data_IF_151631990683
#
_entry.id   IF_151631990683
#
_cell.length_a   1.000
_cell.length_b   1.000
_cell.length_c   1.000
_cell.angle_alpha   90.00
_cell.angle_beta   90.00
_cell.angle_gamma   90.00
#
_symmetry.space_group_name_H-M   'P 1'
#
loop_
_entity.id
_entity.type
_entity.pdbx_description
1 polymer ?
#
# COMPACT_ATOMS: atom_id res chain seq x y z
N UNK A 1 30.65 -30.70 -46.85
CA UNK A 1 29.52 -29.63 -45.84
C UNK A 1 29.53 -30.62 -44.28
N UNK A 2 31.16 -30.52 -43.75
CA UNK A 2 30.55 -31.01 -42.39
C UNK A 2 29.91 -29.79 -41.30
N UNK A 3 28.98 -30.20 -41.03
CA UNK A 3 28.03 -29.20 -40.36
C UNK A 3 28.43 -28.55 -39.22
N UNK A 4 28.84 -27.34 -38.92
CA UNK A 4 28.83 -26.57 -37.72
C UNK A 4 28.71 -27.24 -36.77
N UNK A 5 27.81 -28.22 -36.22
CA UNK A 5 26.95 -29.00 -34.88
C UNK A 5 28.04 -29.77 -34.71
N UNK A 6 28.95 -30.61 -35.63
CA UNK A 6 30.04 -31.68 -35.23
C UNK A 6 31.05 -30.53 -34.37
N UNK A 7 31.24 -29.53 -34.60
CA UNK A 7 32.53 -28.99 -33.85
C UNK A 7 32.26 -28.26 -32.48
N UNK A 8 31.24 -27.99 -32.29
CA UNK A 8 30.50 -27.96 -30.97
C UNK A 8 30.56 -28.83 -30.27
N UNK A 9 30.24 -30.13 -30.56
CA UNK A 9 29.87 -31.19 -29.75
C UNK A 9 31.29 -31.99 -29.32
N UNK A 10 32.71 -31.55 -30.75
CA UNK A 10 33.69 -32.00 -29.95
C UNK A 10 34.22 -31.50 -29.03
N UNK A 11 34.24 -29.74 -28.96
CA UNK A 11 34.58 -29.06 -28.06
C UNK A 11 34.12 -29.30 -26.70
N UNK A 12 32.50 -29.47 -26.72
CA UNK A 12 31.73 -29.96 -25.15
C UNK A 12 32.59 -31.48 -24.12
N UNK A 13 32.78 -32.44 -25.67
CA UNK A 13 33.13 -33.60 -25.38
C UNK A 13 34.75 -33.47 -24.79
N UNK A 14 35.34 -32.45 -25.62
CA UNK A 14 37.05 -32.85 -24.93
C UNK A 14 36.63 -31.90 -23.41
N UNK A 15 35.81 -30.55 -23.27
CA UNK A 15 35.60 -29.69 -22.46
C UNK A 15 35.64 -30.70 -20.91
N UNK A 16 34.61 -31.81 -21.23
CA UNK A 16 33.86 -33.15 -20.17
C UNK A 16 35.01 -33.49 -20.15
N UNK A 17 35.38 -33.85 -20.62
CA UNK A 17 37.04 -35.44 -20.83
C UNK A 17 37.89 -34.19 -19.81
N UNK A 18 38.03 -33.20 -20.15
CA UNK A 18 39.21 -33.22 -19.22
C UNK A 18 39.07 -32.20 -17.56
N UNK A 19 37.44 -32.18 -17.52
CA UNK A 19 37.05 -31.43 -16.19
C UNK A 19 36.66 -33.09 -15.58
N UNK A 20 36.29 -33.97 -16.23
CA UNK A 20 36.08 -35.53 -15.56
C UNK A 20 37.33 -35.80 -14.84
N UNK A 21 38.48 -35.65 -14.70
CA UNK A 21 39.77 -36.02 -14.59
C UNK A 21 40.09 -35.25 -13.47
N UNK A 22 39.53 -33.75 -13.07
CA UNK A 22 39.74 -33.18 -11.81
C UNK A 22 39.34 -33.43 -10.29
N UNK A 23 40.23 -33.31 -9.85
CA UNK A 23 39.15 -33.71 -8.07
C UNK A 23 38.32 -33.20 -7.66
N UNK A 24 38.00 -31.75 -7.79
CA UNK A 24 37.30 -30.86 -7.83
C UNK A 24 35.54 -30.92 -8.75
N UNK A 25 35.22 -32.04 -8.75
CA UNK A 25 34.07 -32.42 -9.34
C UNK A 25 32.73 -31.62 -9.97
N UNK A 26 32.72 -30.69 -8.67
CA UNK A 26 31.28 -29.91 -9.07
C UNK A 26 30.92 -28.20 -9.32
N UNK A 27 32.50 -27.69 -9.93
CA UNK A 27 32.26 -26.35 -9.74
C UNK A 27 32.49 -25.63 -11.40
N UNK A 28 33.16 -27.12 -12.46
CA UNK A 28 33.30 -26.30 -13.90
C UNK A 28 32.26 -27.38 -14.64
N UNK A 29 31.02 -28.67 -14.13
CA UNK A 29 30.20 -29.15 -15.00
C UNK A 29 29.42 -28.23 -15.96
N UNK A 30 28.93 -28.32 -17.09
CA UNK A 30 28.25 -27.69 -18.07
C UNK A 30 26.79 -28.21 -18.11
N UNK A 31 26.12 -27.83 -17.31
CA UNK A 31 24.61 -28.10 -17.10
C UNK A 31 23.86 -28.10 -18.61
N UNK A 32 24.32 -27.16 -19.59
CA UNK A 32 23.34 -27.03 -20.54
C UNK A 32 23.88 -26.93 -21.86
N UNK A 33 24.51 -28.06 -22.12
CA UNK A 33 25.62 -28.26 -23.38
C UNK A 33 25.09 -27.53 -25.16
N UNK A 34 23.76 -27.57 -24.84
CA UNK A 34 23.15 -27.76 -26.38
C UNK A 34 22.76 -26.46 -26.33
N UNK A 35 22.62 -25.20 -25.47
CA UNK A 35 21.90 -24.33 -25.54
C UNK A 35 22.07 -23.24 -26.99
N UNK A 36 21.10 -23.62 -28.11
CA UNK A 36 21.56 -22.68 -29.15
C UNK A 36 21.91 -21.16 -28.31
N UNK A 37 22.87 -20.31 -28.60
CA UNK A 37 22.87 -19.33 -28.08
C UNK A 37 23.91 -18.45 -29.30
N UNK A 38 22.81 -17.18 -29.54
CA UNK A 38 23.44 -16.75 -30.69
C UNK A 38 24.64 -15.63 -30.41
N UNK A 39 25.30 -14.74 -30.88
CA UNK A 39 25.90 -14.23 -30.91
C UNK A 39 25.77 -12.76 -29.91
N UNK A 40 24.78 -11.90 -30.46
CA UNK A 40 24.16 -10.95 -29.33
C UNK A 40 24.21 -11.95 -27.79
N UNK A 41 23.79 -12.74 -27.32
CA UNK A 41 22.98 -13.45 -26.13
C UNK A 41 24.78 -13.78 -25.40
N UNK A 42 25.41 -13.90 -26.32
CA UNK A 42 26.80 -14.31 -25.47
C UNK A 42 27.18 -13.25 -24.92
N UNK A 43 27.51 -12.49 -25.83
CA UNK A 43 28.19 -10.96 -25.58
C UNK A 43 27.58 -10.17 -24.97
N UNK A 44 26.00 -10.28 -24.25
CA UNK A 44 25.30 -9.96 -23.34
C UNK A 44 25.24 -10.93 -22.38
N UNK A 45 25.63 -11.94 -22.41
CA UNK A 45 25.64 -12.51 -21.03
C UNK A 45 27.15 -12.18 -20.18
N UNK A 46 28.34 -12.34 -21.49
CA UNK A 46 29.58 -11.88 -20.74
C UNK A 46 29.73 -10.45 -20.47
N UNK A 47 28.84 -9.68 -20.62
CA UNK A 47 28.99 -7.75 -20.30
C UNK A 47 28.45 -8.10 -18.77
N UNK A 48 26.86 -9.18 -18.79
CA UNK A 48 26.38 -8.93 -17.39
C UNK A 48 27.88 -9.29 -16.14
N UNK A 49 28.08 -10.79 -16.69
CA UNK A 49 29.21 -11.92 -16.31
C UNK A 49 30.36 -10.69 -15.32
N UNK A 50 30.71 -10.26 -16.47
CA UNK A 50 31.96 -8.93 -16.57
C UNK A 50 31.84 -7.79 -15.12
N UNK A 51 30.34 -7.34 -15.20
CA UNK A 51 30.10 -6.34 -14.87
C UNK A 51 30.05 -6.76 -13.28
N UNK A 52 29.38 -7.77 -13.18
CA UNK A 52 29.18 -8.65 -11.51
C UNK A 52 30.44 -8.96 -11.13
N UNK A 53 31.80 -9.89 -11.72
CA UNK A 53 32.45 -9.63 -10.90
C UNK A 53 33.68 -8.95 -10.55
N UNK A 54 33.46 -7.65 -11.50
CA UNK A 54 34.78 -6.07 -11.73
C UNK A 54 33.93 -5.18 -10.98
N UNK A 55 32.25 -5.41 -9.98
CA UNK A 55 31.88 -4.27 -9.41
C UNK A 55 32.58 -4.20 -8.19
N UNK A 56 33.22 -4.81 -7.71
CA UNK A 56 33.78 -4.40 -6.44
C UNK A 56 34.86 -3.41 -6.32
N UNK A 57 35.80 -3.24 -8.15
CA UNK A 57 36.58 -2.51 -8.40
C UNK A 57 35.59 -1.49 -9.00
N UNK A 58 34.49 -1.30 -9.45
CA UNK A 58 33.80 -0.27 -9.92
C UNK A 58 33.27 1.25 -8.60
N UNK A 59 33.41 -0.25 -7.87
CA UNK A 59 32.58 0.68 -6.35
C UNK A 59 33.58 1.69 -5.55
N UNK A 60 35.23 1.13 -5.86
CA UNK A 60 36.14 2.07 -4.98
C UNK A 60 36.57 3.26 -6.10
N UNK A 61 35.61 3.28 -7.13
CA UNK A 61 35.63 4.46 -8.18
C UNK A 61 34.55 5.32 -8.13
N UNK A 62 33.61 4.76 -7.90
CA UNK A 62 32.72 5.51 -7.32
C UNK A 62 32.49 6.99 -6.39
N UNK A 63 33.72 6.41 -5.28
CA UNK A 63 34.28 7.68 -4.26
C UNK A 63 34.83 8.79 -4.71
N UNK A 64 35.49 8.97 -5.94
CA UNK A 64 36.37 9.74 -6.68
C UNK A 64 35.15 10.40 -7.73
N UNK A 65 35.76 11.89 -7.63
CA UNK A 65 34.36 12.98 -8.40
C UNK A 65 34.93 13.44 -9.78
N UNK A 66 36.10 12.50 -10.24
CA UNK A 66 36.16 12.79 -11.85
C UNK A 66 35.61 11.58 -13.07
N UNK A 67 35.60 10.75 -12.51
CA UNK A 67 34.22 9.52 -13.17
C UNK A 67 33.51 8.87 -11.98
N UNK A 68 32.54 9.65 -11.72
CA UNK A 68 31.29 9.28 -10.93
C UNK A 68 30.49 9.14 -12.03
N UNK A 69 30.42 9.99 -12.91
CA UNK A 69 29.09 10.27 -14.06
C UNK A 69 29.18 8.91 -15.03
N UNK A 70 30.64 8.51 -15.04
CA UNK A 70 30.88 7.51 -16.35
C UNK A 70 30.11 6.15 -15.70
N UNK A 71 30.75 5.76 -14.57
CA UNK A 71 30.34 4.66 -13.55
C UNK A 71 29.22 4.73 -13.61
N UNK A 72 28.36 5.46 -13.06
CA UNK A 72 26.89 6.18 -13.24
C UNK A 72 26.05 5.36 -14.48
N UNK A 73 26.78 5.56 -15.15
CA UNK A 73 25.58 5.22 -16.63
C UNK A 73 26.07 4.19 -16.96
N UNK A 74 27.79 3.57 -16.91
CA UNK A 74 27.90 2.55 -17.02
C UNK A 74 27.42 1.23 -16.38
N UNK A 75 26.95 1.34 -14.95
CA UNK A 75 25.73 0.74 -13.88
C UNK A 75 25.00 0.39 -14.05
N UNK A 76 24.02 2.07 -14.82
CA UNK A 76 22.75 2.06 -15.27
C UNK A 76 22.59 1.38 -16.37
N UNK A 77 23.29 1.02 -17.77
CA UNK A 77 23.49 0.05 -18.61
C UNK A 77 23.64 -1.48 -18.32
N UNK A 78 24.31 -1.46 -17.40
CA UNK A 78 24.29 -3.43 -16.90
C UNK A 78 23.16 -3.28 -16.37
N UNK A 79 22.63 -2.30 -15.42
CA UNK A 79 21.04 -2.46 -14.79
C UNK A 79 19.96 -2.76 -15.60
N UNK A 80 20.00 -2.39 -16.91
CA UNK A 80 18.83 -2.01 -18.13
C UNK A 80 19.07 -3.52 -18.78
N UNK A 81 20.22 -4.25 -18.72
CA UNK A 81 21.25 -5.05 -19.65
C UNK A 81 20.00 -6.63 -18.96
N UNK A 82 20.66 -6.27 -17.69
CA UNK A 82 19.92 -7.13 -16.53
C UNK A 82 18.23 -7.26 -16.93
N UNK A 83 17.78 -6.23 -17.00
CA UNK A 83 16.24 -5.85 -17.10
C UNK A 83 16.35 -6.45 -18.77
N UNK A 84 16.50 -6.55 -19.50
CA UNK A 84 16.25 -7.19 -20.88
C UNK A 84 16.31 -8.52 -20.84
N UNK A 85 17.53 -9.31 -20.05
CA UNK A 85 17.55 -10.52 -19.90
C UNK A 85 16.70 -11.52 -18.67
N UNK A 86 15.81 -10.44 -17.74
CA UNK A 86 15.10 -10.77 -16.87
C UNK A 86 13.58 -10.85 -17.83
N UNK A 87 13.25 -9.90 -18.60
CA UNK A 87 12.00 -9.77 -19.43
C UNK A 87 12.12 -10.47 -20.45
N UNK A 88 12.96 -11.34 -21.25
CA UNK A 88 13.31 -12.02 -22.69
C UNK A 88 12.45 -13.37 -22.29
N UNK A 89 11.57 -13.70 -23.34
CA UNK A 89 10.81 -15.07 -23.78
C UNK A 89 12.08 -16.34 -23.53
N UNK A 90 13.30 -15.99 -23.98
CA UNK A 90 14.21 -17.23 -23.55
C UNK A 90 15.12 -17.18 -22.09
N UNK A 91 14.42 -17.31 -20.80
CA UNK A 91 15.20 -16.03 -19.53
C UNK A 91 16.00 -17.50 -19.49
N UNK A 92 15.89 -18.87 -19.82
CA UNK A 92 16.65 -19.42 -19.50
C UNK A 92 18.15 -19.85 -20.10
N UNK A 93 18.23 -19.01 -20.79
CA UNK A 93 19.67 -18.86 -21.46
C UNK A 93 20.66 -18.40 -20.84
N UNK A 94 19.94 -16.97 -19.96
CA UNK A 94 20.36 -16.19 -18.74
C UNK A 94 20.39 -16.28 -17.30
N UNK A 95 19.97 -17.61 -17.08
CA UNK A 95 19.87 -18.15 -15.93
C UNK A 95 20.68 -17.75 -14.67
N UNK A 96 22.07 -18.17 -15.18
CA UNK A 96 23.47 -17.90 -14.23
C UNK A 96 23.57 -16.59 -14.20
N UNK A 97 23.38 -15.81 -14.89
CA UNK A 97 23.61 -14.05 -14.47
C UNK A 97 22.40 -13.90 -14.16
N UNK A 98 20.73 -13.71 -14.22
CA UNK A 98 20.31 -13.48 -13.42
C UNK A 98 20.23 -13.68 -11.74
N UNK A 99 20.79 -14.79 -11.38
CA UNK A 99 20.79 -15.80 -10.62
C UNK A 99 21.88 -15.09 -9.61
N UNK A 100 23.18 -14.60 -10.32
CA UNK A 100 24.01 -14.28 -9.64
C UNK A 100 24.02 -12.47 -9.59
N UNK A 101 23.46 -11.90 -10.56
CA UNK A 101 22.88 -10.49 -9.79
C UNK A 101 22.31 -10.71 -8.92
N UNK A 102 21.05 -10.81 -8.35
CA UNK A 102 19.73 -11.30 -7.79
C UNK A 102 20.60 -11.61 -6.63
N UNK A 103 21.97 -12.69 -6.35
CA UNK A 103 22.42 -13.28 -5.17
C UNK A 103 23.59 -11.82 -4.51
N UNK A 104 23.76 -10.60 -5.80
CA UNK A 104 24.53 -9.89 -5.56
C UNK A 104 23.83 -8.36 -4.95
N UNK A 105 22.54 -8.36 -5.42
CA UNK A 105 21.67 -7.05 -4.95
C UNK A 105 20.49 -7.11 -3.97
N UNK A 106 19.74 -8.55 -4.20
CA UNK A 106 18.74 -8.88 -3.49
C UNK A 106 18.34 -9.41 -2.29
N UNK A 107 20.36 -9.67 -1.54
CA UNK A 107 20.29 -9.98 0.20
C UNK A 107 20.58 -9.07 0.55
N UNK A 108 21.37 -7.91 -0.27
CA UNK A 108 22.18 -6.77 -0.01
C UNK A 108 21.73 -5.79 -0.03
N UNK A 109 19.93 -5.05 0.38
CA UNK A 109 19.60 -4.42 0.35
C UNK A 109 20.21 -2.68 0.52
N UNK A 110 21.55 -2.92 1.01
CA UNK A 110 22.26 -1.55 1.77
C UNK A 110 22.81 -1.32 0.30
N UNK A 111 23.33 -2.33 -0.42
CA UNK A 111 24.11 -1.90 -1.64
C UNK A 111 23.58 -1.63 -2.84
N UNK A 112 22.22 -1.47 -3.05
CA UNK A 112 21.20 -0.59 -3.62
C UNK A 112 21.01 0.61 -2.94
N UNK A 113 21.15 0.69 -1.96
CA UNK A 113 20.97 2.04 -1.43
C UNK A 113 22.23 2.60 -1.84
N UNK A 114 23.18 2.06 -1.39
CA UNK A 114 24.16 3.24 -1.82
C UNK A 114 24.45 3.59 -3.26
N UNK A 115 24.18 2.54 -3.97
CA UNK A 115 24.24 2.83 -5.39
C UNK A 115 23.37 3.95 -5.91
N UNK A 116 21.81 3.92 -5.24
CA UNK A 116 21.08 5.09 -5.12
C UNK A 116 21.82 6.48 -5.04
N UNK A 117 22.19 6.49 -3.75
CA UNK A 117 22.51 7.68 -3.36
C UNK A 117 23.79 8.11 -3.82
N UNK A 118 24.56 7.38 -4.35
CA UNK A 118 25.71 8.27 -5.12
C UNK A 118 25.46 8.21 -6.79
N UNK A 119 24.39 7.22 -7.45
CA UNK A 119 23.79 7.77 -8.49
C UNK A 119 22.47 7.74 -8.31
N UNK A 120 21.67 9.02 -8.41
CA UNK A 120 20.80 9.45 -7.90
C UNK A 120 20.41 9.25 -9.50
N UNK A 121 18.34 9.39 -9.31
CA UNK A 121 17.87 9.60 -11.07
C UNK A 121 18.03 8.22 -11.94
N UNK A 122 18.28 6.93 -11.54
CA UNK A 122 18.83 5.66 -12.49
C UNK A 122 17.95 4.78 -11.94
N UNK A 123 17.06 4.92 -11.09
CA UNK A 123 15.86 3.94 -11.05
C UNK A 123 16.81 2.75 -10.23
N UNK A 124 17.95 2.60 -9.61
CA UNK A 124 18.49 1.35 -9.30
C UNK A 124 17.71 0.57 -8.56
N UNK A 125 17.44 1.25 -7.28
CA UNK A 125 16.62 0.51 -6.51
C UNK A 125 15.18 -0.20 -7.01
N UNK A 126 14.54 -0.17 -8.03
CA UNK A 126 13.69 -0.73 -8.84
C UNK A 126 13.93 -2.11 -9.66
N UNK A 127 15.70 -1.90 -9.84
CA UNK A 127 15.56 -3.23 -10.48
C UNK A 127 15.20 -4.63 -10.29
N UNK A 128 15.24 -4.85 -9.22
CA UNK A 128 14.57 -6.43 -8.39
C UNK A 128 12.80 -6.49 -8.35
N UNK A 129 12.00 -5.28 -8.69
CA UNK A 129 10.84 -5.50 -8.86
C UNK A 129 10.23 -6.52 -10.37
N UNK A 130 9.73 -7.44 -10.07
CA UNK A 130 9.77 -8.52 -11.01
C UNK A 130 8.95 -8.19 -11.62
N UNK A 131 7.95 -7.06 -11.73
CA UNK A 131 6.30 -6.45 -12.38
C UNK A 131 7.26 -5.34 -13.19
N UNK A 132 8.11 -5.34 -13.01
CA UNK A 132 9.00 -4.16 -13.68
C UNK A 132 9.46 -4.78 -15.06
N UNK A 133 8.99 -4.21 -16.83
CA UNK A 133 9.80 -4.83 -17.37
C UNK A 133 10.93 -3.97 -18.39
N UNK A 134 10.54 -2.57 -17.82
CA UNK A 134 11.99 -1.60 -17.87
C UNK A 134 13.11 -1.33 -16.51
N UNK A 135 14.14 -0.79 -16.16
CA UNK A 135 14.81 -0.20 -15.55
C UNK A 135 14.05 0.74 -14.58
N UNK A 136 13.62 2.14 -15.34
CA UNK A 136 12.43 2.62 -14.92
C UNK A 136 11.05 2.74 -15.53
N UNK A 137 10.30 2.16 -14.44
CA UNK A 137 9.49 1.85 -15.09
C UNK A 137 8.53 2.80 -15.85
N UNK A 138 8.54 4.36 -15.37
CA UNK A 138 7.92 5.90 -15.16
C UNK A 138 9.06 6.34 -16.65
N UNK A 139 9.44 5.82 -17.56
CA UNK A 139 10.59 6.29 -18.54
C UNK A 139 9.35 6.20 -20.03
N UNK A 140 8.28 5.76 -19.92
CA UNK A 140 7.60 5.42 -21.02
C UNK A 140 6.24 7.42 -20.61
N UNK A 141 6.39 7.78 -19.64
CA UNK A 141 5.06 8.66 -19.23
C UNK A 141 6.15 10.08 -19.57
N UNK A 142 7.36 10.11 -20.03
CA UNK A 142 8.36 11.20 -20.25
C UNK A 142 7.49 11.91 -21.39
N UNK A 143 7.18 12.82 -21.46
CA UNK A 143 6.30 13.65 -22.46
C UNK A 143 6.85 14.29 -23.69
N UNK A 144 6.53 14.15 -24.65
CA UNK A 144 7.10 14.15 -25.93
C UNK A 144 6.92 15.52 -26.87
N UNK A 145 7.03 16.61 -25.56
CA UNK A 145 6.70 17.92 -25.45
C UNK A 145 7.70 18.77 -24.49
N UNK A 146 8.40 20.02 -24.93
CA UNK A 146 9.29 20.22 -24.15
C UNK A 146 8.94 21.34 -22.80
N UNK A 147 7.96 20.42 -21.78
CA UNK A 147 7.46 21.08 -20.69
C UNK A 147 8.45 21.46 -19.64
N UNK A 148 9.91 21.25 -19.44
CA UNK A 148 10.43 21.76 -18.86
C UNK A 148 11.29 22.78 -18.10
N UNK A 149 10.10 24.04 -18.88
CA UNK A 149 10.27 25.72 -18.42
C UNK A 149 8.66 25.18 -17.38
N UNK A 150 7.63 25.22 -17.89
CA UNK A 150 6.50 24.88 -17.22
C UNK A 150 6.72 23.94 -15.58
N UNK A 151 7.48 22.88 -15.87
CA UNK A 151 7.77 22.47 -14.51
C UNK A 151 8.88 23.47 -13.80
N UNK A 152 9.82 24.23 -14.42
CA UNK A 152 9.92 25.18 -13.34
C UNK A 152 9.62 26.08 -13.11
N UNK A 153 8.40 26.41 -13.65
CA UNK A 153 7.83 27.76 -13.28
C UNK A 153 6.38 27.16 -12.09
N UNK A 154 6.19 25.94 -11.97
CA UNK A 154 5.31 25.40 -10.87
C UNK A 154 6.22 24.74 -10.07
N UNK A 155 7.56 24.60 -10.17
CA UNK A 155 8.57 24.10 -8.92
C UNK A 155 8.96 25.49 -8.05
N UNK A 156 9.29 26.60 -8.83
CA UNK A 156 9.50 27.91 -7.92
C UNK A 156 7.86 28.16 -7.14
N UNK A 157 6.81 28.07 -7.50
CA UNK A 157 5.49 28.50 -6.93
C UNK A 157 5.57 27.27 -5.46
N UNK A 158 6.21 26.73 -5.65
CA UNK A 158 6.38 24.86 -4.18
C UNK A 158 5.62 25.20 -2.72
N UNK A 159 6.93 26.78 -2.93
CA UNK A 159 6.49 27.70 -1.18
C UNK A 159 5.59 27.89 -1.10
N UNK A 160 5.20 28.48 -1.81
CA UNK A 160 3.06 29.60 -1.87
C UNK A 160 2.24 28.07 -1.80
N UNK A 161 2.25 27.28 -2.44
CA UNK A 161 1.63 25.68 -2.26
C UNK A 161 1.25 25.20 -1.15
N UNK A 162 2.36 24.93 -0.43
CA UNK A 162 2.53 24.05 0.89
C UNK A 162 2.43 25.16 2.07
N UNK A 163 2.53 26.11 1.83
CA UNK A 163 2.23 27.21 2.88
C UNK A 163 0.62 27.05 3.44
N UNK A 164 -0.07 26.95 2.47
CA UNK A 164 -2.01 27.09 2.52
C UNK A 164 -2.15 26.14 3.28
N UNK A 165 -1.43 24.97 3.28
CA UNK A 165 -1.35 23.43 3.54
C UNK A 165 -1.09 23.45 4.84
N UNK A 166 0.15 23.88 5.48
CA UNK A 166 0.94 24.00 6.32
C UNK A 166 -0.04 24.29 7.78
N UNK A 167 -0.67 25.24 7.71
CA UNK A 167 -1.75 26.07 8.87
C UNK A 167 -2.39 25.43 9.70
N UNK A 168 -3.11 24.63 8.67
CA UNK A 168 -4.27 23.30 9.29
C UNK A 168 -3.83 21.95 9.73
N UNK A 169 -2.98 21.95 9.37
CA UNK A 169 -2.64 20.62 10.23
C UNK A 169 -2.49 20.76 11.50
N UNK A 170 -1.59 21.90 12.03
CA UNK A 170 -1.63 22.76 13.07
C UNK A 170 -2.81 22.96 13.54
N UNK A 171 -3.44 22.39 14.04
CA UNK A 171 -5.04 22.18 14.87
C UNK A 171 -3.81 22.32 16.01
N UNK A 172 -4.50 24.02 16.82
CA UNK A 172 -3.55 24.59 17.76
C UNK A 172 -3.90 23.65 19.40
N UNK A 173 -5.08 22.32 18.85
CA UNK A 173 -5.17 21.83 20.39
C UNK A 173 -4.97 20.35 19.60
N UNK A 174 -4.21 19.72 19.29
CA UNK A 174 -3.97 18.28 19.21
C UNK A 174 -2.23 18.23 19.34
N UNK A 175 -2.63 17.08 21.20
CA UNK A 175 -1.60 16.94 22.03
C UNK A 175 -0.70 15.96 21.05
N UNK A 176 0.59 16.30 21.25
CA UNK A 176 1.44 15.87 20.15
C UNK A 176 2.06 14.32 20.45
N UNK A 177 0.94 13.50 21.75
CA UNK A 177 0.84 12.09 22.21
C UNK A 177 0.24 11.22 21.56
N UNK A 178 -1.25 12.00 20.67
CA UNK A 178 -1.92 11.49 20.29
C UNK A 178 -2.01 11.53 18.89
N UNK A 179 -1.21 12.29 17.80
CA UNK A 179 -0.93 12.75 16.57
C UNK A 179 0.00 12.51 16.43
N UNK A 180 0.49 11.78 15.49
CA UNK A 180 2.08 11.16 14.92
C UNK A 180 2.47 12.28 13.59
N UNK A 181 3.05 13.20 14.51
CA UNK A 181 3.12 14.56 13.83
C UNK A 181 4.33 14.63 12.37
N UNK A 182 5.12 13.51 13.33
CA UNK A 182 6.39 13.33 12.76
C UNK A 182 5.99 12.68 11.44
N UNK A 183 5.35 11.46 11.32
CA UNK A 183 4.47 10.85 9.79
C UNK A 183 4.29 11.43 9.32
N UNK A 184 3.11 12.36 9.69
CA UNK A 184 2.21 13.75 8.25
C UNK A 184 3.20 14.66 8.17
N UNK A 185 4.42 14.89 9.18
CA UNK A 185 5.84 16.01 8.70
C UNK A 185 6.27 15.63 7.49
N UNK A 186 6.92 14.60 7.54
CA UNK A 186 7.80 13.84 6.84
C UNK A 186 6.86 13.78 5.15
N UNK A 187 5.42 13.52 5.22
CA UNK A 187 4.77 13.72 4.32
C UNK A 187 4.71 14.79 3.37
N UNK A 188 4.87 16.32 4.22
CA UNK A 188 4.97 17.34 3.85
C UNK A 188 6.33 18.05 3.57
N UNK A 189 7.23 16.78 3.35
CA UNK A 189 8.66 18.08 3.39
C UNK A 189 8.95 18.37 1.79
N UNK A 190 9.57 19.77 1.96
CA UNK A 190 10.01 19.50 0.24
C UNK A 190 10.35 18.93 -0.27
N UNK A 191 10.36 19.51 -1.78
CA UNK A 191 10.81 18.33 -2.95
C UNK A 191 12.17 18.61 -3.39
N UNK A 192 12.71 18.06 -2.94
CA UNK A 192 14.59 19.01 -3.28
C UNK A 192 15.24 18.37 -4.53
N UNK A 193 14.24 18.42 -5.59
CA UNK A 193 14.56 17.61 -7.04
C UNK A 193 14.71 15.84 -7.09
N UNK A 194 14.06 15.38 -8.47
CA UNK A 194 14.24 14.25 -8.10
C UNK A 194 12.99 13.70 -10.26
N UNK A 195 13.06 12.38 -10.51
CA UNK A 195 12.83 11.51 -11.22
C UNK A 195 11.10 11.71 -11.17
N UNK A 196 10.18 12.02 -10.11
CA UNK A 196 8.86 11.76 -9.91
C UNK A 196 8.57 13.67 -10.63
N UNK A 197 8.76 14.03 -11.38
CA UNK A 197 8.38 15.22 -12.37
C UNK A 197 8.18 14.56 -13.46
N UNK A 198 8.39 13.64 -14.27
CA UNK A 198 8.28 12.94 -15.47
C UNK A 198 6.92 12.01 -15.14
N UNK A 199 6.36 11.50 -14.20
CA UNK A 199 5.26 10.39 -13.51
C UNK A 199 4.12 11.42 -14.02
N UNK A 200 4.37 13.18 -13.19
CA UNK A 200 3.14 13.66 -13.04
C UNK A 200 3.09 14.65 -14.24
N UNK A 201 3.86 14.45 -15.57
CA UNK A 201 3.83 15.24 -16.27
C UNK A 201 2.13 15.66 -17.09
N UNK A 202 0.73 14.65 -16.88
CA UNK A 202 -0.03 15.12 -17.26
C UNK A 202 -0.98 15.81 -16.53
N UNK A 203 -0.81 16.28 -15.39
CA UNK A 203 -1.10 17.26 -14.62
C UNK A 203 -0.99 19.00 -15.58
N UNK A 204 0.58 18.84 -16.00
CA UNK A 204 0.37 20.50 -16.91
C UNK A 204 -0.33 20.41 -18.12
N UNK A 205 -1.09 20.67 -17.81
CA UNK A 205 -2.11 21.53 -19.07
C UNK A 205 -1.35 22.93 -19.60
N UNK A 206 -1.88 23.40 -20.97
CA UNK A 206 -1.19 24.63 -21.70
C UNK A 206 -1.54 26.08 -20.69
N UNK A 207 -1.67 26.45 -19.79
CA UNK A 207 -2.48 27.53 -19.47
C UNK A 207 -1.89 27.66 -17.68
N UNK A 208 -1.05 26.75 -17.20
CA UNK A 208 -0.26 27.55 -16.14
C UNK A 208 -1.10 27.52 -14.84
N UNK A 209 -2.74 27.19 -14.68
CA UNK A 209 -3.56 27.12 -14.04
C UNK A 209 -4.08 25.74 -12.83
N UNK A 210 -2.64 25.12 -13.12
CA UNK A 210 -2.75 23.40 -12.25
C UNK A 210 -1.42 23.26 -11.74
N UNK A 211 -0.59 24.07 -11.42
CA UNK A 211 0.36 23.91 -10.72
C UNK A 211 -0.07 22.87 -9.21
N UNK A 212 -0.89 22.98 -8.62
CA UNK A 212 -1.76 22.49 -7.03
C UNK A 212 -1.26 20.93 -6.97
N UNK A 213 -2.04 20.37 -8.95
CA UNK A 213 -2.25 19.16 -8.84
C UNK A 213 -1.06 18.69 -9.30
N UNK A 214 -0.63 19.60 -10.05
CA UNK A 214 1.04 18.97 -10.73
C UNK A 214 2.43 18.88 -9.43
N UNK A 215 2.43 19.76 -8.25
CA UNK A 215 2.80 19.29 -6.75
C UNK A 215 2.24 18.02 -6.18
N UNK A 216 1.04 17.98 -6.05
CA UNK A 216 0.41 17.24 -5.09
C UNK A 216 0.59 15.98 -5.70
N UNK A 217 0.96 15.47 -6.82
CA UNK A 217 0.95 14.30 -7.65
C UNK A 217 2.71 14.09 -7.38
N UNK A 218 3.36 14.95 -7.28
CA UNK A 218 5.01 14.96 -6.93
C UNK A 218 5.35 14.78 -6.09
N UNK A 219 4.48 14.94 -4.83
CA UNK A 219 4.26 14.74 -3.59
C UNK A 219 3.75 13.33 -3.51
N UNK A 220 2.72 12.92 -3.99
CA UNK A 220 2.25 11.58 -3.81
C UNK A 220 3.53 10.52 -4.42
N UNK A 221 3.92 10.93 -5.47
CA UNK A 221 4.90 9.90 -5.79
C UNK A 221 6.01 9.69 -5.32
N UNK A 222 6.92 11.05 -4.65
CA UNK A 222 7.67 11.04 -3.89
C UNK A 222 7.19 10.46 -2.81
N UNK A 223 6.42 10.33 -1.94
CA UNK A 223 5.89 9.36 -0.52
C UNK A 223 5.66 8.05 -1.30
N UNK A 224 5.09 7.89 -2.15
CA UNK A 224 5.06 5.92 -2.74
C UNK A 224 6.31 5.38 -2.90
N UNK A 225 7.59 6.16 -3.11
CA UNK A 225 8.58 5.53 -3.69
C UNK A 225 9.54 5.38 -2.52
N UNK A 226 9.22 6.54 -1.56
CA UNK A 226 9.63 6.32 -0.58
C UNK A 226 9.09 5.14 0.52
N UNK A 227 8.05 4.84 0.98
CA UNK A 227 7.47 3.65 1.14
C UNK A 227 7.48 2.43 0.62
N UNK A 228 7.83 2.29 -0.67
CA UNK A 228 9.00 0.74 -1.47
C UNK A 228 10.04 0.40 -0.97
N UNK A 229 10.77 1.45 -0.15
CA UNK A 229 12.20 1.21 0.13
C UNK A 229 11.70 0.57 1.51
N UNK A 230 10.82 0.24 1.59
CA UNK A 230 10.60 0.39 3.54
C UNK A 230 10.52 -1.62 3.34
N UNK A 231 10.45 -2.24 4.68
CA UNK A 231 10.59 -3.69 4.89
C UNK A 231 8.60 -3.89 4.67
N UNK A 232 8.14 -4.63 4.53
CA UNK A 232 6.42 -5.58 3.89
C UNK A 232 5.71 -4.76 5.95
N UNK A 233 6.28 -5.02 6.78
CA UNK A 233 5.48 -4.80 7.84
C UNK A 233 5.39 -3.15 8.08
N UNK A 234 6.88 -2.42 8.02
CA UNK A 234 6.97 -1.35 8.26
C UNK A 234 5.71 -0.42 7.12
N UNK A 235 5.94 -0.84 5.84
CA UNK A 235 5.51 -0.38 4.93
C UNK A 235 3.74 -0.19 4.65
N UNK A 236 3.44 -1.58 5.45
CA UNK A 236 2.06 -1.22 5.76
C UNK A 236 1.46 -0.44 6.34
N UNK A 237 2.24 -0.39 7.71
CA UNK A 237 1.49 0.87 9.01
C UNK A 237 1.88 1.69 7.84
N UNK A 238 2.97 2.44 7.07
CA UNK A 238 3.38 3.47 6.70
C UNK A 238 2.42 4.07 5.33
N UNK A 239 1.59 2.73 4.94
CA UNK A 239 0.70 2.88 3.96
C UNK A 239 -0.49 3.47 4.68
N UNK A 240 -1.20 3.06 6.05
CA UNK A 240 -2.33 3.69 6.18
C UNK A 240 -2.15 4.87 6.72
N UNK A 241 -1.07 5.78 6.90
CA UNK A 241 -0.54 7.15 7.26
C UNK A 241 -0.54 7.84 6.03
N UNK A 242 -0.37 6.77 4.48
CA UNK A 242 0.41 7.84 3.68
C UNK A 242 -1.95 7.61 3.23
N UNK A 243 -2.57 6.68 3.23
CA UNK A 243 -3.78 7.31 2.74
C UNK A 243 -4.77 8.12 3.43
N UNK A 244 -4.29 8.47 4.71
CA UNK A 244 -5.36 9.47 5.40
C UNK A 244 -4.71 10.47 5.51
N UNK A 245 -3.39 10.92 4.70
CA UNK A 245 -2.66 11.94 4.71
C UNK A 245 -2.98 12.21 3.17
N UNK A 246 -3.20 11.45 2.27
CA UNK A 246 -3.55 11.84 0.53
C UNK A 246 -5.50 11.86 1.07
N UNK A 247 -6.11 11.23 1.40
CA UNK A 247 -7.39 11.82 1.54
C UNK A 247 -8.11 13.40 2.23
N UNK A 248 -7.30 13.39 3.21
CA UNK A 248 -6.89 15.17 3.86
C UNK A 248 -6.43 16.10 2.91
N UNK A 249 -5.51 15.81 1.72
CA UNK A 249 -4.95 16.81 1.09
C UNK A 249 -6.04 16.91 -0.39
N UNK A 250 -6.52 15.48 -0.71
CA UNK A 250 -7.33 15.92 -1.65
C UNK A 250 -8.58 16.57 -1.19
N UNK A 251 -9.48 15.95 -0.07
CA UNK A 251 -10.71 16.86 0.48
C UNK A 251 -10.48 18.00 0.56
N UNK A 252 -9.42 18.53 0.90
CA UNK A 252 -8.77 20.04 1.43
C UNK A 252 -9.10 20.57 0.41
N UNK A 253 -8.80 20.22 -0.78
CA UNK A 253 -8.20 20.94 -2.21
C UNK A 253 -10.14 20.91 -2.81
N UNK A 254 -10.31 19.98 -2.81
CA UNK A 254 -11.91 19.03 -3.66
C UNK A 254 -12.94 19.05 -3.12
N UNK A 255 -12.80 19.36 -1.30
CA UNK A 255 -14.62 18.69 -0.40
C UNK A 255 -15.07 19.28 -0.89
N UNK A 256 -15.56 20.66 -1.33
CA UNK A 256 -16.29 21.50 -1.35
C UNK A 256 -16.86 22.01 -2.56
N UNK A 257 -16.05 21.10 -3.77
CA UNK A 257 -16.13 21.52 -5.14
C UNK A 257 -16.70 20.76 -6.22
N UNK A 258 -16.79 19.02 -4.97
CA UNK A 258 -17.45 17.92 -5.78
C UNK A 258 -18.60 18.22 -7.08
N UNK A 259 -19.15 19.31 -6.53
CA UNK A 259 -20.08 19.43 -8.00
C UNK A 259 -19.87 19.56 -9.16
N UNK A 260 -18.43 20.36 -9.50
CA UNK A 260 -18.01 20.33 -10.88
C UNK A 260 -17.80 18.86 -11.63
N UNK A 261 -17.47 18.69 -12.47
CA UNK A 261 -17.12 17.42 -13.34
C UNK A 261 -15.90 17.57 -13.40
N UNK A 262 -15.46 18.60 -13.46
CA UNK A 262 -13.86 19.10 -13.81
C UNK A 262 -13.19 18.09 -12.36
N UNK A 263 -13.88 18.79 -11.29
CA UNK A 263 -12.77 18.01 -10.27
C UNK A 263 -13.02 16.79 -10.28
N UNK A 264 -14.04 16.12 -10.17
CA UNK A 264 -14.32 14.63 -10.10
C UNK A 264 -13.09 14.22 -10.85
N UNK A 265 -13.15 14.42 -12.58
CA UNK A 265 -12.21 14.17 -13.45
C UNK A 265 -10.84 13.86 -12.75
N UNK A 266 -10.72 15.39 -12.55
CA UNK A 266 -9.17 15.63 -11.88
C UNK A 266 -8.83 14.79 -10.15
N UNK A 267 -9.67 14.42 -9.35
CA UNK A 267 -9.15 13.74 -8.47
C UNK A 267 -9.30 12.04 -8.78
N UNK A 268 -10.25 11.96 -9.75
CA UNK A 268 -9.35 10.48 -10.44
C UNK A 268 -8.32 10.24 -11.05
N UNK A 269 -7.96 11.52 -11.51
CA UNK A 269 -6.59 11.57 -12.58
C UNK A 269 -5.32 11.41 -11.05
N UNK A 270 -5.47 11.69 -9.82
CA UNK A 270 -5.05 11.74 -8.88
C UNK A 270 -4.67 10.35 -8.62
N UNK A 271 -6.16 9.52 -8.12
CA UNK A 271 -6.06 8.38 -7.25
C UNK A 271 -5.40 7.53 -8.70
N UNK A 272 -5.34 7.52 -9.71
CA UNK A 272 -5.56 6.57 -10.73
C UNK A 272 -3.85 6.78 -10.77
N UNK A 273 -3.28 7.89 -10.91
CA UNK A 273 -1.50 7.76 -10.99
C UNK A 273 -1.29 7.51 -9.52
N UNK A 274 -1.64 7.64 -8.39
CA UNK A 274 -1.43 6.82 -7.42
C UNK A 274 -1.45 5.65 -7.48
N UNK A 275 -2.35 4.42 -7.65
CA UNK A 275 -2.26 3.41 -8.20
C UNK A 275 -1.52 2.52 -9.28
N UNK A 276 -0.80 3.49 -10.22
CA UNK A 276 -0.12 3.79 -11.33
C UNK A 276 1.10 2.96 -10.81
N UNK A 277 1.07 4.09 -10.27
CA UNK A 277 2.56 4.04 -8.97
C UNK A 277 3.00 2.64 -8.00
N UNK A 278 1.75 2.62 -7.60
CA UNK A 278 1.69 1.09 -6.90
C UNK A 278 1.95 0.26 -6.95
N UNK A 279 2.03 -0.04 -8.07
CA UNK A 279 1.31 -1.24 -9.27
C UNK A 279 2.69 -1.29 -9.54
N UNK A 280 3.14 0.21 -10.16
CA UNK A 280 4.93 0.03 -10.61
C UNK A 280 6.04 0.06 -10.24
N UNK A 281 5.63 0.20 -8.79
CA UNK A 281 6.23 -0.38 -7.50
C UNK A 281 5.89 -1.58 -6.91
N UNK A 282 5.28 -2.60 -7.26
CA UNK A 282 4.72 -3.82 -6.94
C UNK A 282 4.40 -3.74 -5.38
N UNK A 283 3.98 -2.98 -4.55
CA UNK A 283 3.79 -2.35 -3.51
C UNK A 283 2.01 -2.43 -3.30
N UNK A 284 2.12 -3.73 -3.55
CA UNK A 284 0.14 -4.45 -3.45
C UNK A 284 -0.12 -4.04 -2.05
N UNK A 285 0.53 -4.48 -1.19
CA UNK A 285 0.22 -4.35 0.50
C UNK A 285 -0.46 -2.78 0.75
N UNK A 286 -0.02 -1.83 -0.11
CA UNK A 286 -0.20 -0.20 0.49
C UNK A 286 -1.55 -0.08 -0.73
N UNK A 287 -2.04 -1.06 -1.29
CA UNK A 287 -3.41 -0.63 -2.24
C UNK A 287 -4.51 -0.30 -1.23
N UNK A 288 -5.28 0.71 -1.62
CA UNK A 288 -6.43 0.99 -0.34
C UNK A 288 -7.32 1.16 -1.46
N UNK A 289 -8.77 0.83 -1.16
CA UNK A 289 -9.98 0.96 -1.42
C UNK A 289 -10.22 2.49 -1.48
N UNK A 290 -11.45 3.18 -2.55
CA UNK A 290 -11.56 4.42 -2.86
C UNK A 290 -12.93 4.59 -1.58
N UNK A 291 -12.87 5.18 -0.73
CA UNK A 291 -13.80 5.31 0.49
C UNK A 291 -14.33 6.38 0.49
N UNK A 292 -14.26 7.86 0.70
CA UNK A 292 -14.95 8.68 0.43
C UNK A 292 -13.90 9.59 0.28
N UNK A 293 -14.58 11.11 -0.60
CA UNK A 293 -13.79 12.34 -0.21
C UNK A 293 -14.39 13.24 0.96
N UNK A 294 -15.29 12.46 1.57
CA UNK A 294 -15.91 13.64 2.63
C UNK A 294 -15.07 14.29 3.80
N UNK A 295 -14.70 15.36 3.40
CA UNK A 295 -13.37 15.34 4.62
C UNK A 295 -14.07 15.19 6.43
N UNK A 296 -14.93 15.23 6.59
CA UNK A 296 -15.70 14.88 8.00
C UNK A 296 -15.56 13.36 8.12
N UNK A 297 -15.76 12.79 7.44
CA UNK A 297 -15.83 11.20 7.49
C UNK A 297 -14.39 11.04 7.57
N UNK A 298 -13.42 11.71 6.61
CA UNK A 298 -12.00 11.10 6.30
C UNK A 298 -11.30 11.61 7.73
N UNK A 299 -11.53 13.12 8.75
CA UNK A 299 -11.15 13.26 9.74
C UNK A 299 -11.41 12.07 10.57
N UNK A 300 -12.86 11.74 11.14
CA UNK A 300 -13.18 10.74 12.06
C UNK A 300 -12.36 9.67 11.55
N UNK A 301 -11.84 8.87 10.69
CA UNK A 301 -11.33 8.09 9.83
C UNK A 301 -9.51 7.89 10.63
N UNK A 302 -9.16 9.19 10.44
CA UNK A 302 -7.73 9.62 10.81
C UNK A 302 -7.35 9.29 12.16
N UNK A 303 -8.43 10.14 12.94
CA UNK A 303 -8.67 10.15 14.66
C UNK A 303 -8.63 8.57 14.83
N UNK A 304 -9.35 7.69 14.53
CA UNK A 304 -9.58 6.57 14.87
C UNK A 304 -8.33 5.67 14.50
N UNK A 305 -7.54 5.99 13.37
CA UNK A 305 -6.15 5.42 13.01
C UNK A 305 -5.13 5.93 13.77
N UNK A 306 -5.17 7.12 13.72
CA UNK A 306 -4.07 7.94 15.13
C UNK A 306 -4.33 7.45 16.03
N UNK A 307 -5.76 7.35 16.73
CA UNK A 307 -5.95 6.60 18.27
C UNK A 307 -5.38 4.80 18.18
N UNK A 308 -5.42 4.38 17.36
CA UNK A 308 -5.15 2.87 17.47
C UNK A 308 -3.77 2.89 17.01
N UNK A 309 -2.97 3.38 16.29
CA UNK A 309 -1.42 3.48 16.62
C UNK A 309 -0.82 3.59 17.08
N UNK A 310 -1.11 5.12 18.00
CA UNK A 310 -0.78 5.36 19.41
C UNK A 310 -0.75 5.07 20.24
N UNK A 311 -1.89 3.64 20.92
CA UNK A 311 -2.58 3.42 21.54
C UNK A 311 -1.80 2.78 22.22
N UNK A 312 -0.87 1.70 22.46
CA UNK A 312 0.07 1.62 23.64
C UNK A 312 1.30 2.18 24.33
N UNK A 313 1.72 3.38 23.54
CA UNK A 313 1.96 5.07 23.41
C UNK A 313 1.44 5.59 24.70
N UNK A 314 0.11 5.87 24.29
CA UNK A 314 -0.84 6.69 25.37
C UNK A 314 -0.95 5.48 26.54
N UNK A 315 -1.29 4.25 26.54
CA UNK A 315 -1.08 3.70 27.86
C UNK A 315 -0.68 3.28 28.88
N UNK A 316 0.92 3.38 28.09
CA UNK A 316 2.11 3.60 28.95
C UNK A 316 2.42 4.79 29.36
N UNK A 317 2.16 6.04 28.79
CA UNK A 317 2.13 7.46 29.76
C UNK A 317 1.85 7.46 31.06
N UNK A 318 2.14 8.14 32.12
CA UNK A 318 1.55 8.61 33.40
C UNK A 318 1.00 9.70 33.15
N UNK A 319 -0.34 9.64 33.68
CA UNK A 319 -1.27 10.77 33.20
C UNK A 319 -0.52 11.74 34.72
N UNK A 320 0.01 13.36 33.56
CA UNK A 320 0.19 14.06 34.42
C UNK A 320 -0.77 15.28 35.01
N UNK A 321 -0.97 15.56 36.26
CA UNK A 321 -1.96 16.06 36.80
C UNK A 321 -2.65 17.48 35.98
N UNK A 322 -1.92 18.21 35.26
CA UNK A 322 -1.97 19.35 34.05
C UNK A 322 -3.07 18.46 32.49
N UNK A 323 -2.49 17.40 32.29
CA UNK A 323 -2.91 17.01 31.01
C UNK A 323 -3.49 16.22 31.24
N UNK A 324 -4.16 15.72 32.07
CA UNK A 324 -5.13 14.61 32.30
C UNK A 324 -6.59 14.63 31.98
N UNK A 325 -7.30 16.50 32.40
CA UNK A 325 -8.52 16.54 31.83
C UNK A 325 -8.27 16.17 30.31
N UNK A 326 -7.63 16.93 29.29
CA UNK A 326 -7.44 17.14 27.77
C UNK A 326 -7.18 15.53 27.54
N UNK A 327 -6.28 14.88 28.02
CA UNK A 327 -6.71 13.46 27.79
C UNK A 327 -7.98 12.81 27.42
N UNK A 328 -8.62 13.10 28.82
CA UNK A 328 -9.85 12.39 29.23
C UNK A 328 -10.97 13.12 28.30
N UNK A 329 -11.02 14.20 27.78
CA UNK A 329 -11.71 14.77 26.49
C UNK A 329 -11.21 14.11 25.65
N UNK A 330 -10.16 13.66 25.00
CA UNK A 330 -9.88 13.43 23.83
C UNK A 330 -10.58 11.87 23.80
N UNK A 331 -10.41 10.89 24.65
CA UNK A 331 -10.72 9.64 24.85
C UNK A 331 -12.30 9.74 24.89
N UNK A 332 -12.89 10.37 25.34
CA UNK A 332 -14.15 10.66 25.45
C UNK A 332 -14.66 11.14 23.62
N UNK A 333 -14.28 12.00 22.93
CA UNK A 333 -14.50 11.99 21.31
C UNK A 333 -13.85 10.76 21.01
N UNK A 334 -13.07 10.14 21.01
CA UNK A 334 -12.69 8.88 20.36
C UNK A 334 -13.47 8.15 20.80
N UNK A 335 -14.14 7.46 21.65
CA UNK A 335 -15.35 7.13 22.27
C UNK A 335 -16.43 7.09 21.08
N UNK A 336 -16.82 8.33 21.01
CA UNK A 336 -18.23 8.41 20.23
C UNK A 336 -17.62 7.82 18.57
N UNK A 337 -16.51 8.70 18.10
CA UNK A 337 -16.50 7.90 16.90
C UNK A 337 -15.99 6.24 17.11
N UNK A 338 -15.59 6.04 18.03
CA UNK A 338 -15.60 3.99 18.26
C UNK A 338 -17.20 3.35 17.84
N UNK A 339 -17.86 4.24 18.52
CA UNK A 339 -19.12 3.42 18.90
C UNK A 339 -19.84 3.80 17.47
N UNK A 340 -19.74 4.59 16.61
CA UNK A 340 -19.89 5.04 15.19
C UNK A 340 -19.87 4.07 14.45
N UNK A 341 -18.47 3.49 14.52
CA UNK A 341 -17.63 2.44 13.76
C UNK A 341 -17.73 1.35 13.88
N UNK A 342 -17.61 0.77 15.21
CA UNK A 342 -17.31 -0.61 15.41
C UNK A 342 -18.62 -1.60 14.72
N UNK A 343 -19.34 -1.34 14.71
CA UNK A 343 -20.75 -2.16 14.02
C UNK A 343 -20.30 -1.98 12.32
N UNK A 344 -20.56 -0.74 11.91
CA UNK A 344 -19.80 -1.04 10.62
C UNK A 344 -18.68 -1.27 10.09
N UNK A 345 -17.81 -1.69 11.08
CA UNK A 345 -16.17 -2.35 10.41
C UNK A 345 -15.91 -3.45 10.98
N UNK A 346 -16.51 -3.93 12.33
CA UNK A 346 -16.20 -5.43 12.18
C UNK A 346 -17.88 -5.95 12.96
N UNK A 347 -17.54 -7.28 11.96
CA UNK A 347 -18.51 -8.59 12.51
C UNK A 347 -17.49 -9.66 13.32
N UNK A 348 -18.43 -9.38 14.52
CA UNK A 348 -17.69 -10.57 15.69
C UNK A 348 -18.23 -12.10 15.44
N UNK A 349 -18.05 -13.11 15.32
CA UNK A 349 -18.14 -14.02 15.37
C UNK A 349 -18.21 -14.67 16.62
N UNK A 350 -17.21 -14.59 17.30
CA UNK A 350 -16.62 -14.98 18.86
C UNK A 350 -15.93 -13.76 19.10
N UNK A 351 -15.45 -13.32 20.86
CA UNK A 351 -14.39 -12.36 21.13
C UNK A 351 -13.27 -12.40 20.58
N UNK A 352 -12.94 -13.01 20.03
CA UNK A 352 -11.15 -13.75 19.48
C UNK A 352 -11.63 -13.91 18.04
N UNK A 353 -12.84 -14.08 17.74
CA UNK A 353 -12.67 -14.40 15.72
C UNK A 353 -13.96 -13.60 15.26
N UNK A 354 -13.13 -12.08 14.14
CA UNK A 354 -14.05 -11.20 13.87
C UNK A 354 -13.53 -11.01 12.62
N UNK A 355 -13.99 -10.24 11.64
CA UNK A 355 -13.83 -9.79 10.70
C UNK A 355 -13.52 -8.51 10.64
N UNK A 356 -12.98 -7.72 10.04
CA UNK A 356 -12.64 -6.12 10.18
C UNK A 356 -12.15 -5.59 8.41
N UNK A 357 -13.85 -4.90 8.02
CA UNK A 357 -14.45 -4.29 6.87
C UNK A 357 -13.21 -3.14 6.65
N UNK A 358 -12.72 -2.08 7.81
CA UNK A 358 -12.16 -1.07 7.88
C UNK A 358 -10.75 -0.93 8.38
N UNK A 359 -9.84 -2.29 8.19
CA UNK A 359 -8.54 -2.31 8.38
C UNK A 359 -7.83 -1.24 8.08
N UNK A 360 -8.08 -0.05 7.40
CA UNK A 360 -6.70 0.69 7.07
C UNK A 360 -7.45 2.03 8.25
N UNK A 361 -7.92 1.63 9.27
CA UNK A 361 -8.52 3.05 10.49
C UNK A 361 -8.78 2.28 11.50
N UNK A 362 -9.63 1.33 11.21
CA UNK A 362 -10.02 0.34 12.63
C UNK A 362 -9.54 -0.77 13.45
N UNK A 363 -9.39 -0.88 14.46
CA UNK A 363 -8.66 -2.25 14.86
C UNK A 363 -10.06 -2.81 15.75
N UNK A 364 -10.46 -4.04 15.48
CA UNK A 364 -11.94 -4.59 15.95
C UNK A 364 -11.32 -5.83 17.20
N UNK A 365 -9.99 -5.62 17.68
CA UNK A 365 -9.56 -6.14 18.89
C UNK A 365 -10.11 -5.36 20.26
N UNK A 366 -11.11 -6.45 21.03
CA UNK A 366 -11.30 -5.90 22.14
C UNK A 366 -10.67 -4.25 22.98
N UNK A 367 -9.50 -5.21 23.25
CA UNK A 367 -8.19 -4.41 24.02
C UNK A 367 -8.11 -3.07 23.20
N UNK A 368 -8.58 -2.62 22.03
CA UNK A 368 -8.46 -1.21 22.17
C UNK A 368 -9.84 -0.05 22.40
N UNK A 369 -10.60 -0.90 22.83
CA UNK A 369 -11.46 0.08 23.43
C UNK A 369 -11.62 1.05 24.26
N UNK A 370 -11.29 2.31 23.72
CA UNK A 370 -11.48 3.56 24.62
C UNK A 370 -11.78 3.48 26.06
N UNK A 371 -12.46 2.91 26.60
CA UNK A 371 -13.01 2.70 27.77
C UNK A 371 -12.00 1.95 28.70
N UNK A 372 -10.84 1.32 28.11
CA UNK A 372 -9.92 0.51 29.05
C UNK A 372 -8.90 1.84 28.78
N UNK A 373 -8.51 2.77 28.13
CA UNK A 373 -7.68 3.89 28.97
C UNK A 373 -8.53 4.69 29.54
N UNK A 374 -9.50 5.13 29.44
CA UNK A 374 -9.94 5.84 29.99
C UNK A 374 -10.33 5.42 31.23
N UNK A 375 -10.66 4.01 32.13
CA UNK A 375 -10.22 3.72 33.05
C UNK A 375 -8.87 3.86 33.58
N UNK A 376 -7.93 3.39 33.01
CA UNK A 376 -6.71 3.00 33.26
C UNK A 376 -6.30 4.45 33.91
N UNK A 377 -6.61 5.40 32.97
CA UNK A 377 -6.11 7.12 33.32
C UNK A 377 -6.97 7.46 34.59
N UNK A 378 -7.73 6.62 35.53
CA UNK A 378 -8.76 7.15 36.32
C UNK A 378 -9.53 8.85 35.38
N UNK A 379 -9.59 8.19 34.37
CA UNK A 379 -10.67 9.66 33.73
C UNK A 379 -11.54 10.34 34.24
N UNK A 380 -12.35 9.53 35.38
CA UNK A 380 -13.93 9.93 36.11
C UNK A 380 -13.43 11.78 36.68
N UNK A 381 -11.96 11.20 37.57
CA UNK A 381 -11.46 12.35 38.43
C UNK A 381 -11.34 13.57 37.96
N UNK A 382 -11.14 13.57 36.85
CA UNK A 382 -11.16 14.85 35.75
C UNK A 382 -12.20 15.41 35.48
N UNK A 383 -13.50 14.88 35.17
CA UNK A 383 -15.02 15.35 34.46
C UNK A 383 -15.32 16.20 35.76
N UNK A 384 -16.08 17.14 35.00
CA UNK A 384 -17.35 17.79 36.01
C UNK A 384 -18.05 16.69 36.25
N UNK A 385 -18.47 17.28 37.55
CA UNK A 385 -20.08 16.26 38.14
C UNK A 385 -21.26 16.25 36.65
N UNK A 386 -21.44 16.94 36.31
CA UNK A 386 -22.45 17.39 35.05
C UNK A 386 -21.97 16.15 33.64
N UNK A 387 -20.68 15.70 33.66
CA UNK A 387 -20.33 15.21 32.51
C UNK A 387 -20.91 13.42 32.68
N UNK A 388 -21.32 13.08 31.70
CA UNK A 388 -21.97 11.65 31.20
C UNK A 388 -20.70 10.77 31.69
N UNK A 389 -20.85 9.86 32.78
CA UNK A 389 -19.70 9.02 32.78
C UNK A 389 -19.83 8.49 31.44
N UNK A 390 -18.74 7.81 30.74
CA UNK A 390 -18.31 6.83 29.63
C UNK A 390 -18.49 5.52 29.86
N UNK A 391 -19.44 5.00 29.26
CA UNK A 391 -19.49 3.68 29.09
C UNK A 391 -18.69 3.14 28.65
N UNK A 392 -18.90 1.42 28.52
CA UNK A 392 -17.49 0.13 27.80
C UNK A 392 -18.75 -0.24 26.68
N UNK A 393 -17.95 0.30 25.44
CA UNK A 393 -19.05 -0.18 24.26
C UNK A 393 -19.08 -1.92 23.98
N UNK A 394 -19.79 -2.30 24.30
CA UNK A 394 -20.22 -3.48 24.46
C UNK A 394 -20.42 -4.11 22.52
N UNK A 395 -19.63 -5.42 22.58
CA UNK A 395 -19.84 -6.01 21.89
C UNK A 395 -20.74 -7.02 20.91
N UNK A 396 -21.23 -6.94 20.05
CA UNK A 396 -22.94 -7.15 19.48
C UNK A 396 -22.26 -8.88 19.11
N UNK A 397 -22.51 -9.90 19.26
CA UNK A 397 -21.73 -11.21 18.63
C UNK A 397 -23.03 -11.39 17.41
N UNK A 398 -22.34 -12.13 16.53
CA UNK A 398 -23.45 -12.74 15.32
C UNK A 398 -25.05 -13.03 15.64
N UNK A 399 -24.14 -14.26 17.06
CA UNK A 399 -25.51 -15.23 16.90
C UNK A 399 -26.30 -14.08 17.95
N UNK A 400 -26.06 -13.46 18.88
CA UNK A 400 -26.65 -12.48 19.64
C UNK A 400 -27.52 -11.80 18.81
N UNK A 401 -27.41 -11.27 18.01
CA UNK A 401 -28.01 -10.18 16.92
C UNK A 401 -29.31 -11.41 16.02
N UNK A 402 -28.42 -12.42 15.79
CA UNK A 402 -29.53 -13.61 15.10
C UNK A 402 -30.64 -13.60 16.00
N UNK A 403 -30.48 -14.27 16.93
CA UNK A 403 -31.40 -14.20 18.72
C UNK A 403 -32.44 -13.36 18.00
N UNK A 404 -31.62 -11.78 18.44
CA UNK A 404 -32.61 -10.96 18.87
C UNK A 404 -33.43 -10.62 17.42
N UNK A 405 -32.97 -10.78 16.35
CA UNK A 405 -33.93 -10.62 15.42
C UNK A 405 -35.12 -12.01 15.42
N UNK A 406 -34.26 -13.11 15.34
CA UNK A 406 -35.91 -14.19 15.93
C UNK A 406 -37.17 -14.09 16.65
N UNK A 407 -36.17 -13.37 17.99
CA UNK A 407 -37.34 -12.86 19.07
C UNK A 407 -37.75 -11.85 18.31
N UNK A 408 -37.21 -10.81 17.75
CA UNK A 408 -38.41 -9.43 17.07
C UNK A 408 -39.55 -9.94 16.09
N UNK A 409 -39.25 -11.16 15.54
CA UNK A 409 -39.75 -11.74 14.73
C UNK A 409 -41.25 -12.69 15.42
N UNK A 410 -40.67 -13.71 16.36
CA UNK A 410 -41.67 -14.25 16.90
C UNK A 410 -43.15 -13.22 18.01
N UNK A 411 -42.18 -11.94 18.26
CA UNK A 411 -42.97 -11.46 18.91
C UNK A 411 -44.38 -10.47 18.20
N UNK A 412 -43.52 -10.29 16.79
CA UNK A 412 -44.26 -9.39 15.70
C UNK A 412 -45.31 -10.94 15.44
N UNK A 413 -44.73 -12.32 15.53
CA UNK A 413 -45.71 -12.91 14.95
C UNK A 413 -46.72 -13.17 16.21
N UNK A 414 -46.39 -13.47 17.24
CA UNK A 414 -47.24 -13.35 18.71
C UNK A 414 -48.88 -12.54 17.97
N UNK A 415 -48.05 -10.85 17.88
CA UNK A 415 -49.28 -9.97 17.80
C UNK A 415 -49.96 -10.17 16.91
N UNK A 416 -49.71 -10.87 15.57
CA UNK A 416 -50.48 -10.98 14.36
C UNK A 416 -51.28 -12.36 14.88
N UNK A 417 -51.04 -12.90 15.61
CA UNK A 417 -52.18 -14.34 15.79
C UNK A 417 -53.04 -13.77 17.18
N UNK A 418 -52.65 -12.77 17.87
CA UNK A 418 -53.22 -12.25 18.71
C UNK A 418 -54.37 -11.31 18.34
N UNK A 419 -54.52 -10.92 17.18
CA UNK A 419 -55.60 -9.99 16.89
C UNK A 419 -55.29 -8.74 16.90
N UNK A 420 -54.41 -8.17 17.44
CA UNK A 420 -53.89 -6.64 17.94
C UNK A 420 -53.55 -6.03 16.98
N UNK A 421 -53.54 -6.17 15.88
CA UNK A 421 -53.24 -5.12 15.63
C UNK A 421 -53.88 -4.42 13.74
N UNK A 422 -54.77 -3.23 13.66
CA UNK A 422 -54.86 -2.66 12.26
C UNK A 422 -53.90 -1.41 11.41
N UNK A 423 -52.77 -2.52 11.71
CA UNK A 423 -51.92 -1.24 10.49
C UNK A 423 -51.32 -2.28 9.77
N UNK A 424 -50.82 -1.65 8.69
CA UNK A 424 -50.21 -1.77 7.14
C UNK A 424 -49.53 -2.60 7.19
N UNK A 425 -50.06 -4.18 6.22
CA UNK A 425 -49.02 -5.11 6.73
C UNK A 425 -47.30 -5.44 6.47
N UNK A 426 -46.42 -3.85 5.95
CA UNK A 426 -45.56 -4.02 5.43
C UNK A 426 -44.73 -2.87 5.76
N UNK A 427 -43.79 -3.45 6.98
CA UNK A 427 -42.19 -2.46 6.46
C UNK A 427 -41.51 -3.10 6.45
N UNK A 428 -40.16 -2.59 6.49
CA UNK A 428 -39.37 -3.19 6.11
C UNK A 428 -38.41 -4.49 5.20
N UNK A 429 -37.48 -5.31 5.38
CA UNK A 429 -36.69 -6.35 4.58
C UNK A 429 -38.19 -7.66 3.93
N UNK A 430 -39.36 -7.85 4.84
CA UNK A 430 -40.13 -8.77 4.75
C UNK A 430 -41.00 -8.37 3.57
N UNK A 431 -41.15 -6.97 2.85
CA UNK A 431 -42.00 -6.53 2.29
C UNK A 431 -41.13 -6.19 0.81
N UNK A 432 -40.07 -6.26 0.40
CA UNK A 432 -39.25 -6.33 -0.65
C UNK A 432 -39.55 -7.83 -1.52
N UNK A 433 -40.09 -7.56 -2.11
CA UNK A 433 -40.46 -9.01 -2.89
C UNK A 433 -39.14 -9.26 -3.42
N UNK A 434 -38.18 -8.79 -3.79
CA UNK A 434 -36.45 -9.30 -3.89
C UNK A 434 -36.59 -10.39 -2.94
N UNK A 435 -35.94 -9.82 -1.71
CA UNK A 435 -35.44 -10.36 -0.63
C UNK A 435 -36.18 -11.90 0.25
N UNK A 436 -37.72 -11.61 -0.19
CA UNK A 436 -38.67 -12.57 0.19
C UNK A 436 -38.72 -13.80 -1.05
N UNK A 437 -38.70 -13.49 -2.24
CA UNK A 437 -38.04 -14.59 -3.23
C UNK A 437 -36.64 -15.28 -3.25
N UNK A 438 -35.67 -14.35 -2.98
CA UNK A 438 -34.26 -14.78 -2.57
C UNK A 438 -34.27 -15.67 -1.35
N UNK A 439 -34.76 -15.65 0.12
CA UNK A 439 -35.32 -16.09 0.79
C UNK A 439 -35.38 -17.75 0.46
N UNK A 440 -36.49 -17.49 0.09
CA UNK A 440 -37.38 -18.77 -0.51
C UNK A 440 -36.56 -19.85 -1.46
N UNK A 441 -35.76 -19.20 -2.76
CA UNK A 441 -34.86 -19.91 -3.26
C UNK A 441 -33.56 -20.43 -2.65
N UNK A 442 -33.23 -19.63 -1.72
CA UNK A 442 -32.04 -20.23 -1.12
C UNK A 442 -32.24 -21.23 -0.20
N UNK A 443 -33.75 -20.87 0.37
CA UNK A 443 -33.82 -21.96 1.35
C UNK A 443 -33.93 -23.30 0.80
N UNK A 444 -34.73 -23.28 -0.35
CA UNK A 444 -34.86 -24.51 -1.50
C UNK A 444 -33.74 -25.25 -1.75
N UNK A 445 -33.00 -23.96 -2.13
CA UNK A 445 -31.48 -24.46 -2.26
C UNK A 445 -30.45 -25.49 -1.46
N UNK A 446 -30.71 -24.94 0.15
CA UNK A 446 -30.12 -25.32 1.27
C UNK A 446 -30.67 -26.97 2.07
N UNK A 447 -32.09 -26.83 1.59
CA UNK A 447 -32.71 -28.22 1.31
C UNK A 447 -32.26 -29.00 0.76
N UNK A 448 -32.12 -28.69 -0.39
CA UNK A 448 -31.56 -29.86 -1.56
C UNK A 448 -30.53 -30.62 -1.98
N UNK A 449 -29.01 -29.23 -1.01
CA UNK A 449 -28.22 -29.67 -1.06
C UNK A 449 -28.26 -30.52 0.23
N UNK A 450 -28.45 -30.31 1.44
CA UNK A 450 -29.00 -31.18 2.85
C UNK A 450 -29.59 -32.39 1.89
N UNK A 451 -30.22 -32.86 1.34
CA UNK A 451 -31.02 -33.78 0.90
C UNK A 451 -29.95 -34.69 0.02
N UNK A 452 -29.14 -33.97 -0.68
CA UNK A 452 -27.60 -34.32 -2.02
C UNK A 452 -27.24 -35.07 -1.24
N UNK A 453 -26.19 -34.83 0.21
CA UNK A 453 -25.27 -34.79 1.24
C UNK A 453 -25.83 -36.18 1.28
N UNK A 454 -26.87 -35.86 2.49
CA UNK A 454 -27.37 -37.02 2.90
C UNK A 454 -27.78 -38.32 2.01
N UNK A 455 -28.54 -38.28 1.12
CA UNK A 455 -28.46 -39.18 -0.25
C UNK A 455 -27.30 -39.94 -1.03
N UNK A 456 -25.93 -39.09 -0.41
CA UNK A 456 -24.93 -39.27 -0.99
C UNK A 456 -24.03 -40.66 0.21
N UNK A 457 -23.93 -39.88 1.29
CA UNK A 457 -23.91 -40.54 2.14
C UNK A 457 -24.10 -42.10 2.16
N UNK A 458 -25.90 -41.91 2.28
CA UNK A 458 -26.32 -43.91 2.26
C UNK A 458 -25.92 -44.60 0.96
N UNK A 459 -24.96 -44.30 -0.05
CA UNK A 459 -24.53 -45.09 -0.87
C UNK A 459 -23.61 -45.35 -0.74
N UNK A 460 -22.84 -44.95 0.23
CA UNK A 460 -21.44 -45.87 0.54
C UNK A 460 -21.72 -46.37 1.83
#
# INVERSE_FOLDING_TARGET
MFKDRDIYDNIYKAWDSFFYELPRKKTCYIKNKYLIINKEELENKKRLFDFLELYHLLKGKLTGDDKKKDCCNYINDMFKLYKKMENTSNKQIYYDEILHFRSKFRNNYSELKFLNNICPNMCLHLVLNPYNKTLCPFEDEKPSGNNSEQIKGCISKQNLILRNDADTMNEKNSFEIWHPLEMYKTMNEEIEEGNYYDICSNFLSNNNEHCDNYMLCIMIARNLINLSKLNKNERIKKCHYFIHWLYDKVGKIYGNSMNTIQDKITVNKIFNVSYMILQKLGINDCYFDVISLDLDQNKERKYLHDYFENYNKIESNTCDNDKCPQYCKHIININELYKKNIEKCCTYYSEDKYSNDCKYYFKCDPKFNPYKLYTKLNCSEFLSSDDEKMEEVKITLVQNYVEQLINAYRNKLKLIINGNTSGSLCEGFICDTFYMSVLLVFGLLGVLLISFIVYKVNIN
#
